data_IF_198519396715
#
_entry.id   IF_198519396715
#
_cell.length_a   1.000
_cell.length_b   1.000
_cell.length_c   1.000
_cell.angle_alpha   90.00
_cell.angle_beta   90.00
_cell.angle_gamma   90.00
#
_symmetry.space_group_name_H-M   'P 1'
#
loop_
_entity.id
_entity.type
_entity.pdbx_description
1 polymer ?
#
# COMPACT_ATOMS: atom_id res chain seq x y z
N UNK A 1 -28.56 82.98 -7.24
CA UNK A 1 -28.04 82.64 -8.82
C UNK A 1 -26.76 82.51 -8.26
N UNK A 2 -26.29 81.39 -9.16
CA UNK A 2 -25.16 80.76 -9.09
C UNK A 2 -24.40 79.58 -8.68
N UNK A 3 -24.92 78.33 -8.73
CA UNK A 3 -24.42 77.02 -8.90
C UNK A 3 -22.99 77.13 -8.68
N UNK A 4 -21.98 76.68 -7.67
CA UNK A 4 -20.66 75.67 -8.34
C UNK A 4 -20.37 74.29 -7.21
N UNK A 5 -20.49 73.55 -8.08
CA UNK A 5 -20.05 72.15 -7.79
C UNK A 5 -18.17 72.21 -7.61
N UNK A 6 -18.06 71.90 -6.53
CA UNK A 6 -16.55 71.95 -5.96
C UNK A 6 -16.68 70.19 -6.17
N UNK A 7 -16.29 68.95 -6.89
CA UNK A 7 -15.57 68.00 -6.67
C UNK A 7 -14.52 67.85 -5.76
N UNK A 8 -14.58 66.39 -4.92
CA UNK A 8 -14.12 66.12 -4.00
C UNK A 8 -12.71 65.27 -4.46
N UNK A 9 -11.86 65.90 -4.21
CA UNK A 9 -10.33 65.62 -5.01
C UNK A 9 -9.73 64.92 -3.57
N UNK A 10 -10.12 63.53 -3.44
CA UNK A 10 -9.73 62.28 -2.76
C UNK A 10 -8.45 62.29 -2.62
N UNK A 11 -6.82 62.70 -2.31
CA UNK A 11 -6.01 62.68 -2.64
C UNK A 11 -5.38 60.62 -2.25
N UNK A 12 -4.84 59.73 -2.94
CA UNK A 12 -4.54 58.88 -3.05
C UNK A 12 -3.54 58.61 -2.88
N UNK A 13 -3.21 58.54 -1.28
CA UNK A 13 -1.83 58.14 -1.01
C UNK A 13 -1.52 56.72 -1.10
N UNK A 14 -0.98 56.45 -1.94
CA UNK A 14 -0.13 55.37 -2.19
C UNK A 14 0.76 54.84 -1.67
N UNK A 15 0.44 53.92 -0.38
CA UNK A 15 1.63 53.20 0.07
C UNK A 15 2.20 52.12 -0.39
N UNK A 16 3.28 52.20 -1.03
CA UNK A 16 4.15 51.39 -1.86
C UNK A 16 5.15 50.61 -0.84
N UNK A 17 4.75 49.24 -0.83
CA UNK A 17 5.51 48.62 -0.18
C UNK A 17 7.08 48.12 -0.99
N UNK A 18 8.02 48.12 -1.24
CA UNK A 18 9.14 47.33 -1.75
C UNK A 18 9.11 45.98 -1.46
N UNK A 19 8.88 45.31 -2.40
CA UNK A 19 9.32 44.21 -2.80
C UNK A 19 10.36 43.93 -4.14
N UNK A 20 11.35 44.11 -4.07
CA UNK A 20 12.10 43.95 -5.28
C UNK A 20 12.35 42.83 -5.78
N UNK A 21 10.91 42.68 -7.37
CA UNK A 21 11.87 41.39 -8.23
C UNK A 21 11.48 41.41 -8.91
N UNK A 22 13.31 41.37 -9.71
CA UNK A 22 13.69 41.95 -11.11
C UNK A 22 13.70 41.00 -11.56
N UNK A 23 12.75 40.62 -12.57
CA UNK A 23 12.24 39.72 -13.64
C UNK A 23 13.22 40.10 -15.00
N UNK A 24 14.37 39.83 -14.84
CA UNK A 24 15.28 39.84 -16.10
C UNK A 24 14.77 38.83 -16.60
N UNK A 25 14.52 38.89 -17.96
CA UNK A 25 14.59 38.34 -19.37
C UNK A 25 15.49 37.43 -19.57
N UNK A 26 15.85 36.33 -19.20
CA UNK A 26 16.48 35.69 -19.80
C UNK A 26 16.00 33.93 -19.48
N UNK A 27 15.59 33.43 -20.83
CA UNK A 27 15.21 31.77 -20.85
C UNK A 27 16.43 31.37 -20.72
N UNK A 28 16.68 30.54 -19.42
CA UNK A 28 17.48 29.51 -19.36
C UNK A 28 17.27 28.17 -19.53
N UNK A 29 17.59 27.93 -20.95
CA UNK A 29 16.78 26.81 -21.53
C UNK A 29 17.93 25.94 -20.98
N UNK A 30 17.04 24.68 -20.18
CA UNK A 30 18.00 23.83 -18.97
C UNK A 30 17.87 22.92 -20.76
N UNK A 31 19.20 22.40 -20.99
CA UNK A 31 20.44 21.78 -22.12
C UNK A 31 20.07 20.25 -20.93
N UNK A 32 18.51 19.57 -21.76
CA UNK A 32 18.31 18.07 -21.66
C UNK A 32 19.14 17.47 -22.27
N UNK A 33 20.48 17.64 -21.59
CA UNK A 33 22.06 16.27 -21.84
C UNK A 33 20.70 15.39 -21.76
N UNK A 34 20.61 14.37 -23.10
CA UNK A 34 20.32 12.84 -22.82
C UNK A 34 21.07 12.24 -23.18
N UNK A 35 21.45 12.09 -21.83
CA UNK A 35 22.73 10.80 -21.01
C UNK A 35 21.21 9.44 -21.20
N UNK A 36 20.96 9.09 -22.44
CA UNK A 36 20.33 7.55 -22.58
C UNK A 36 20.97 6.63 -21.27
N UNK A 37 20.54 7.27 -20.05
CA UNK A 37 20.71 6.16 -18.59
C UNK A 37 19.65 5.17 -19.66
N UNK A 38 19.97 4.35 -20.30
CA UNK A 38 19.41 2.48 -20.07
C UNK A 38 18.67 2.48 -19.04
N UNK A 39 17.19 3.08 -18.69
CA UNK A 39 16.42 2.50 -17.77
C UNK A 39 16.43 1.14 -18.18
N UNK A 40 17.38 0.45 -17.17
CA UNK A 40 16.32 -1.40 -17.06
C UNK A 40 15.58 -1.34 -16.14
N UNK A 41 14.25 -1.98 -16.12
CA UNK A 41 13.65 -1.71 -15.32
C UNK A 41 13.96 -2.40 -13.72
N UNK A 42 14.02 -1.53 -13.06
CA UNK A 42 14.76 -1.96 -11.29
C UNK A 42 13.74 -2.71 -10.97
N UNK A 43 12.85 -3.50 -11.71
CA UNK A 43 11.98 -4.93 -11.45
C UNK A 43 12.94 -6.13 -11.75
N UNK A 44 14.11 -6.58 -11.25
CA UNK A 44 14.35 -8.12 -10.76
C UNK A 44 13.06 -7.97 -10.11
N UNK A 45 11.76 -8.65 -10.46
CA UNK A 45 11.44 -9.78 -9.56
C UNK A 45 11.98 -10.88 -9.40
N UNK A 46 12.53 -10.98 -8.53
CA UNK A 46 13.43 -12.22 -8.07
C UNK A 46 12.31 -13.05 -7.66
N UNK A 47 11.87 -14.13 -8.24
CA UNK A 47 11.36 -15.18 -7.39
C UNK A 47 11.82 -15.75 -6.57
N UNK A 48 11.84 -14.74 -5.35
CA UNK A 48 12.18 -15.26 -4.45
C UNK A 48 11.30 -16.30 -3.61
N UNK A 49 12.27 -17.68 -3.97
CA UNK A 49 11.56 -18.75 -3.55
C UNK A 49 11.15 -18.89 -1.80
N UNK A 50 10.14 -18.23 -1.99
CA UNK A 50 9.60 -18.00 -0.55
C UNK A 50 9.13 -19.12 0.28
N UNK A 51 9.78 -20.17 1.23
CA UNK A 51 9.38 -21.34 1.62
C UNK A 51 7.29 -20.79 1.97
N UNK A 52 6.83 -22.10 1.19
CA UNK A 52 5.51 -22.20 1.47
C UNK A 52 4.70 -22.34 2.77
N UNK A 53 3.99 -21.40 2.93
CA UNK A 53 3.30 -21.20 4.33
C UNK A 53 2.13 -22.40 4.31
N UNK A 54 2.73 -23.30 5.11
CA UNK A 54 1.72 -24.52 5.47
C UNK A 54 0.91 -24.21 6.63
N UNK A 55 -0.26 -24.41 6.73
CA UNK A 55 -1.26 -24.00 7.52
C UNK A 55 -2.15 -24.60 7.50
N UNK A 56 -3.54 -24.35 9.11
CA UNK A 56 -4.68 -24.74 8.64
C UNK A 56 -6.00 -23.57 8.55
N UNK A 57 -6.43 -23.25 8.05
CA UNK A 57 -7.53 -22.15 7.71
C UNK A 57 -8.13 -22.43 9.34
N UNK A 58 -8.07 -21.12 10.20
CA UNK A 58 -8.66 -20.73 11.18
C UNK A 58 -10.02 -19.82 10.51
N UNK A 59 -9.78 -18.75 9.80
CA UNK A 59 -11.08 -17.79 9.26
C UNK A 59 -10.96 -18.09 8.07
N UNK A 60 -12.87 -17.50 7.74
CA UNK A 60 -12.75 -17.60 6.32
C UNK A 60 -13.60 -16.15 6.10
N UNK A 61 -13.06 -15.51 5.32
CA UNK A 61 -13.99 -14.26 5.04
C UNK A 61 -13.97 -13.80 3.74
N UNK A 62 -14.94 -12.67 3.39
CA UNK A 62 -15.40 -13.13 1.64
C UNK A 62 -13.87 -12.49 0.45
N UNK A 63 -13.31 -11.99 1.11
CA UNK A 63 -11.65 -11.64 0.50
C UNK A 63 -10.74 -12.26 0.93
N UNK A 64 -10.50 -12.67 2.03
CA UNK A 64 -9.00 -13.34 2.48
C UNK A 64 -9.84 -14.48 3.49
N UNK A 65 -8.56 -15.33 3.49
CA UNK A 65 -8.58 -16.24 4.44
C UNK A 65 -7.68 -16.04 5.67
N UNK A 66 -7.95 -16.86 6.73
CA UNK A 66 -6.81 -16.10 7.99
C UNK A 66 -6.13 -18.29 7.88
N UNK A 67 -5.00 -17.98 7.80
CA UNK A 67 -4.37 -19.73 7.41
C UNK A 67 -2.84 -19.49 8.63
N UNK A 68 -3.07 -20.33 9.79
CA UNK A 68 -2.49 -20.39 10.74
C UNK A 68 -1.17 -21.60 10.80
N UNK A 69 0.06 -21.38 10.83
CA UNK A 69 0.92 -22.10 10.70
C UNK A 69 1.14 -23.04 12.29
N UNK A 70 0.31 -24.30 12.42
CA UNK A 70 0.14 -24.95 13.55
C UNK A 70 0.74 -26.68 13.22
N UNK A 71 0.83 -27.05 14.44
CA UNK A 71 1.23 -28.31 13.83
C UNK A 71 -0.09 -29.43 13.70
N UNK A 72 -1.29 -28.84 14.75
CA UNK A 72 -2.44 -29.92 14.49
C UNK A 72 -3.57 -29.06 14.16
N UNK A 73 -4.62 -29.58 13.56
CA UNK A 73 -6.02 -28.74 13.47
C UNK A 73 -6.73 -28.27 14.67
N UNK A 74 -6.77 -28.89 15.53
CA UNK A 74 -7.26 -28.61 16.88
C UNK A 74 -6.61 -27.58 17.58
N UNK A 75 -5.12 -27.95 17.53
CA UNK A 75 -4.90 -26.07 18.29
C UNK A 75 -4.62 -25.25 17.40
N UNK A 76 -4.84 -25.06 15.84
CA UNK A 76 -5.10 -24.15 14.75
C UNK A 76 -6.61 -23.64 15.45
N UNK A 77 -7.90 -24.37 15.90
CA UNK A 77 -9.12 -23.94 16.02
C UNK A 77 -9.10 -23.24 17.14
N UNK A 78 -8.00 -23.76 17.94
CA UNK A 78 -8.50 -22.85 19.35
C UNK A 78 -7.95 -21.10 19.30
N UNK A 79 -7.29 -20.85 17.97
CA UNK A 79 -6.94 -19.40 17.82
C UNK A 79 -7.17 -18.77 17.11
N UNK A 80 -8.91 -19.64 17.02
CA UNK A 80 -9.67 -18.58 16.21
C UNK A 80 -10.36 -17.54 16.54
N UNK A 81 -10.14 -17.19 18.04
CA UNK A 81 -10.88 -16.02 18.34
C UNK A 81 -9.91 -15.32 19.41
N UNK A 82 -8.60 -15.66 19.75
CA UNK A 82 -7.23 -15.39 19.90
C UNK A 82 -6.25 -15.73 19.26
N UNK A 83 -5.96 -15.01 18.20
CA UNK A 83 -4.79 -14.83 16.76
C UNK A 83 -3.96 -14.18 17.45
N UNK A 84 -3.72 -13.43 18.32
CA UNK A 84 -2.49 -12.10 18.61
C UNK A 84 -1.37 -13.17 19.06
N UNK A 85 -1.02 -14.35 19.35
CA UNK A 85 0.07 -15.16 19.73
C UNK A 85 0.59 -15.26 18.98
N UNK A 86 -0.52 -16.22 17.63
CA UNK A 86 0.54 -16.25 16.20
C UNK A 86 1.51 -15.76 15.61
N UNK A 87 0.33 -13.98 15.67
CA UNK A 87 1.33 -12.88 14.70
C UNK A 87 2.33 -12.59 15.62
N UNK A 88 2.66 -12.70 17.04
CA UNK A 88 4.59 -12.62 17.52
C UNK A 88 5.00 -13.88 17.46
N UNK A 89 4.41 -15.04 16.89
CA UNK A 89 4.87 -15.58 16.77
C UNK A 89 4.73 -16.09 15.14
N UNK A 90 4.92 -15.12 14.28
CA UNK A 90 5.07 -15.41 12.61
C UNK A 90 4.48 -16.21 12.13
N UNK A 91 3.34 -16.45 13.05
CA UNK A 91 2.66 -18.28 12.41
C UNK A 91 1.36 -17.49 11.96
N UNK A 92 0.92 -16.80 11.78
CA UNK A 92 -0.15 -16.20 10.71
C UNK A 92 0.02 -15.92 9.68
N UNK A 93 -0.55 -15.81 8.63
CA UNK A 93 -0.65 -15.44 7.29
C UNK A 93 -2.35 -14.98 6.65
N UNK A 94 -2.52 -14.11 6.34
CA UNK A 94 -3.45 -13.57 5.49
C UNK A 94 -3.64 -13.50 4.41
N UNK A 95 -4.07 -14.46 3.49
CA UNK A 95 -4.60 -14.81 2.22
C UNK A 95 -5.57 -14.35 1.28
N UNK A 96 -5.57 -13.48 0.32
CA UNK A 96 -5.89 -13.20 -0.12
C UNK A 96 -7.28 -14.00 -1.01
N UNK A 97 -8.25 -14.19 -1.48
CA UNK A 97 -8.78 -15.65 -2.48
C UNK A 97 -9.47 -14.66 -3.38
N UNK A 98 -9.71 -15.53 -4.67
CA UNK A 98 -10.74 -15.32 -5.72
C UNK A 98 -11.46 -15.25 -5.48
N UNK A 99 -12.93 -15.09 -6.70
CA UNK A 99 -13.99 -14.99 -6.85
C UNK A 99 -14.25 -16.63 -7.29
N UNK A 100 -14.69 -17.79 -6.37
CA UNK A 100 -14.69 -19.01 -6.83
C UNK A 100 -14.37 -19.97 -5.93
N UNK A 101 -13.60 -19.59 -5.24
CA UNK A 101 -12.96 -20.78 -3.94
C UNK A 101 -13.32 -20.86 -3.03
N UNK A 102 -13.98 -22.34 -2.95
CA UNK A 102 -14.26 -22.34 -1.12
C UNK A 102 -13.50 -23.34 -0.35
N UNK A 103 -13.40 -22.33 0.66
CA UNK A 103 -12.24 -23.35 1.52
C UNK A 103 -13.27 -23.36 2.77
N UNK A 104 -12.88 -24.33 3.49
CA UNK A 104 -13.28 -24.72 5.29
C UNK A 104 -12.76 -23.96 6.02
N UNK A 105 -12.61 -24.25 7.16
CA UNK A 105 -12.37 -23.74 8.42
C UNK A 105 -11.73 -25.27 9.03
N UNK A 106 -10.41 -25.34 8.93
CA UNK A 106 -9.30 -26.28 9.64
C UNK A 106 -9.20 -27.36 8.56
N UNK A 107 -9.40 -27.03 7.07
CA UNK A 107 -8.38 -27.23 6.52
C UNK A 107 -7.00 -27.12 5.93
N UNK A 108 -6.27 -27.86 5.85
CA UNK A 108 -5.02 -27.57 6.19
C UNK A 108 -4.11 -27.47 4.10
N UNK A 109 -3.79 -25.77 3.83
CA UNK A 109 -3.67 -25.47 3.01
C UNK A 109 -1.92 -24.93 2.76
N UNK A 110 -1.32 -25.69 1.40
CA UNK A 110 -0.01 -24.42 1.08
C UNK A 110 -0.42 -23.47 0.85
N UNK A 111 0.47 -22.17 0.71
CA UNK A 111 0.09 -20.83 0.45
C UNK A 111 1.65 -20.55 -0.18
N UNK A 112 1.45 -20.21 -1.31
CA UNK A 112 2.84 -20.01 -2.12
C UNK A 112 2.82 -18.61 -2.43
N UNK A 113 3.77 -17.16 -2.00
CA UNK A 113 3.23 -15.78 -1.98
C UNK A 113 4.53 -15.44 -2.65
N UNK A 114 4.22 -14.32 -3.54
CA UNK A 114 5.58 -13.88 -4.32
C UNK A 114 6.28 -12.93 -3.15
N UNK A 115 5.37 -12.28 -2.02
CA UNK A 115 6.18 -11.46 -1.25
C UNK A 115 4.86 -11.49 0.33
N UNK A 116 5.42 -10.77 1.31
CA UNK A 116 4.18 -10.96 2.35
C UNK A 116 4.79 -8.97 2.75
N UNK A 117 3.18 -8.56 3.49
CA UNK A 117 3.28 -7.23 3.56
C UNK A 117 4.04 -6.98 4.69
N UNK A 118 4.21 -6.14 5.08
CA UNK A 118 4.85 -5.34 6.53
C UNK A 118 3.23 -5.13 7.49
N UNK A 119 2.49 -5.63 7.74
CA UNK A 119 1.07 -5.55 8.41
C UNK A 119 1.44 -6.35 9.40
N UNK A 120 -0.01 -6.51 10.32
CA UNK A 120 -0.16 -7.22 11.26
C UNK A 120 -1.77 -7.72 11.20
N UNK A 121 -1.96 -9.16 10.91
CA UNK A 121 -0.86 -9.81 10.27
C UNK A 121 -0.59 -9.71 9.15
N UNK A 122 0.79 -10.31 8.43
CA UNK A 122 1.09 -10.34 7.72
C UNK A 122 -0.25 -10.52 6.11
N UNK A 123 0.09 -9.97 4.81
CA UNK A 123 -0.57 -10.24 4.24
C UNK A 123 0.04 -10.74 3.04
N UNK A 124 -0.60 -12.26 2.52
CA UNK A 124 0.53 -12.72 0.98
C UNK A 124 -0.35 -12.09 -0.57
N UNK A 125 0.92 -11.29 -1.07
CA UNK A 125 1.10 -10.86 -2.17
C UNK A 125 0.92 -11.75 -3.50
N UNK A 126 -0.30 -11.96 -3.86
CA UNK A 126 -0.40 -12.68 -5.41
C UNK A 126 -0.63 -14.13 -4.49
N UNK A 127 -1.08 -14.95 -3.99
CA UNK A 127 -0.62 -16.12 -3.46
C UNK A 127 -1.29 -16.91 -4.31
N UNK A 128 -1.16 -18.02 -4.06
CA UNK A 128 -1.63 -19.63 -5.04
C UNK A 128 -1.65 -20.48 -4.18
N UNK A 129 -2.69 -20.63 -3.97
CA UNK A 129 -3.41 -21.86 -2.68
C UNK A 129 -3.14 -23.37 -3.04
N UNK A 130 -2.97 -24.07 -2.30
CA UNK A 130 -2.96 -25.71 -2.70
C UNK A 130 -3.36 -26.42 -1.36
N UNK A 131 -4.60 -27.26 -1.70
CA UNK A 131 -5.12 -28.07 -0.67
C UNK A 131 -4.22 -29.17 -0.41
N UNK A 132 -4.10 -29.55 0.58
CA UNK A 132 -3.38 -30.50 1.08
C UNK A 132 -4.44 -31.46 1.15
N UNK A 133 -4.80 -32.57 0.20
CA UNK A 133 -5.20 -33.49 0.51
C UNK A 133 -4.72 -34.83 1.31
N UNK A 134 -5.48 -34.91 2.08
CA UNK A 134 -5.40 -35.50 3.54
C UNK A 134 -5.92 -37.20 3.41
#
# INVERSE_FOLDING_TARGET
MFTKKRKLVTTVTALTLGCGFTFGLTPAFADSNKASVSTAPIYTIHKQEQDPFTGYVISVENNYLVVASTSTKDEALSYQNDWWELVNQNKILRVPISDGENYNIGEQLNVYAAAWTKSLPPIAVMPKIEKVLQ
#
